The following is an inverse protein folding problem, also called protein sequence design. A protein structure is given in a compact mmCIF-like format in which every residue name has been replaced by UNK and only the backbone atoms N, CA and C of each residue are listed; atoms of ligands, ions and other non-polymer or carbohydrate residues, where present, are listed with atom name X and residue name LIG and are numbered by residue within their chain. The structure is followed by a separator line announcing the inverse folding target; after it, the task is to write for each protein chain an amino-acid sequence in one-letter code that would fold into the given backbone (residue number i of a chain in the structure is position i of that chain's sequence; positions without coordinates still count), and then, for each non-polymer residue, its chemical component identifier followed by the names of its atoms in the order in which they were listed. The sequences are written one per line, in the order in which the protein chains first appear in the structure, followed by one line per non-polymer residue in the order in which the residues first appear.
data_IF_487491059116
#
_entry.id   IF_487491059116
#
_cell.length_a   1.000
_cell.length_b   1.000
_cell.length_c   1.000
_cell.angle_alpha   90.00
_cell.angle_beta   90.00
_cell.angle_gamma   90.00
#
_symmetry.space_group_name_H-M   'P 1'
#
loop_
_entity.id
_entity.type
_entity.pdbx_description
1 polymer ?
#
# COMPACT_ATOMS: atom_id res chain seq x y z
N UNK A 1 24.02 -13.48 -1.86
CA UNK A 1 22.98 -13.37 -1.81
C UNK A 1 21.77 -12.41 -0.97
N UNK A 2 21.44 -13.11 0.21
CA UNK A 2 20.96 -12.62 0.88
C UNK A 2 21.33 -10.92 1.50
N UNK A 3 23.10 -11.31 2.16
CA UNK A 3 23.81 -10.51 2.47
C UNK A 3 23.64 -8.92 1.34
N UNK A 4 23.44 -9.45 0.30
CA UNK A 4 22.96 -7.87 -1.01
C UNK A 4 21.89 -7.88 -0.91
N UNK A 5 21.07 -7.99 -0.90
CA UNK A 5 19.86 -7.93 -0.91
C UNK A 5 19.60 -7.04 0.33
N UNK A 6 20.18 -7.47 2.09
CA UNK A 6 20.08 -6.89 3.11
C UNK A 6 20.48 -5.29 2.77
N UNK A 7 21.56 -5.24 2.25
CA UNK A 7 22.37 -3.68 2.11
C UNK A 7 22.05 -3.08 1.13
N UNK A 8 21.21 -3.31 0.74
CA UNK A 8 20.40 -2.82 -0.55
C UNK A 8 19.24 -2.64 0.13
N UNK A 9 18.50 -3.06 1.03
CA UNK A 9 17.36 -2.52 1.96
C UNK A 9 17.71 -1.29 2.36
N UNK A 10 19.19 -1.48 3.57
CA UNK A 10 19.62 -0.72 4.29
C UNK A 10 19.84 0.82 3.45
N UNK A 11 20.35 0.81 2.71
CA UNK A 11 20.81 1.90 1.46
C UNK A 11 19.29 2.84 0.90
N UNK A 12 18.48 2.17 0.99
CA UNK A 12 17.13 2.56 0.78
C UNK A 12 16.20 3.20 1.82
N UNK A 13 16.76 2.98 2.70
CA UNK A 13 15.40 3.58 3.92
C UNK A 13 14.97 4.60 3.91
N UNK A 14 15.19 5.89 3.75
CA UNK A 14 14.89 7.05 3.08
C UNK A 14 13.54 7.03 2.01
N UNK A 15 14.13 6.08 0.98
CA UNK A 15 13.05 5.64 -0.19
C UNK A 15 11.80 5.15 0.25
N UNK A 16 12.15 3.93 0.93
CA UNK A 16 10.95 3.00 1.19
C UNK A 16 10.13 4.21 2.34
N UNK A 17 10.82 4.49 3.55
CA UNK A 17 10.69 5.32 4.23
C UNK A 17 9.11 6.59 3.76
N UNK A 18 9.63 7.64 2.89
CA UNK A 18 9.05 8.21 2.27
C UNK A 18 8.11 7.96 1.63
N UNK A 19 7.81 6.94 0.40
CA UNK A 19 7.26 6.51 -0.07
C UNK A 19 6.11 5.68 1.36
N UNK A 20 6.61 4.79 2.15
CA UNK A 20 5.41 4.62 3.18
C UNK A 20 4.62 5.47 3.44
N UNK A 21 5.07 6.77 4.08
CA UNK A 21 4.78 7.89 4.14
C UNK A 21 3.56 8.44 3.32
N UNK A 22 3.86 8.76 2.02
CA UNK A 22 2.89 9.20 1.09
C UNK A 22 1.61 8.14 1.02
N UNK A 23 1.92 6.97 1.22
CA UNK A 23 0.40 5.96 0.94
C UNK A 23 -0.08 6.03 1.93
N UNK A 24 0.26 5.81 3.76
CA UNK A 24 -0.35 6.24 4.54
C UNK A 24 -0.95 7.21 4.77
N UNK A 25 -0.74 8.26 4.13
CA UNK A 25 -1.10 9.54 4.02
C UNK A 25 -2.88 10.08 3.33
N UNK A 26 -2.86 9.08 2.24
CA UNK A 26 -4.02 8.43 1.43
C UNK A 26 -5.01 7.93 2.50
N UNK A 27 -6.41 9.03 2.55
CA UNK A 27 -7.67 7.97 2.99
C UNK A 27 -8.35 7.06 2.05
N UNK A 28 -7.90 5.86 2.51
CA UNK A 28 -8.81 4.70 1.73
C UNK A 28 -9.84 4.24 2.97
N UNK A 29 -9.78 4.52 4.22
CA UNK A 29 -10.92 3.68 5.10
C UNK A 29 -12.20 3.03 4.41
N UNK A 30 -12.50 2.45 4.40
CA UNK A 30 -13.40 1.18 4.50
C UNK A 30 -14.07 0.84 5.75
N UNK A 31 -15.54 1.14 5.87
CA UNK A 31 -16.54 1.60 5.25
C UNK A 31 -16.07 3.20 5.46
N UNK A 32 -16.42 4.34 3.79
CA UNK A 32 -16.65 3.61 2.97
C UNK A 32 -16.10 2.85 1.70
N UNK A 33 -14.82 3.15 2.27
CA UNK A 33 -13.89 3.00 0.80
C UNK A 33 -13.63 3.99 -0.21
N UNK A 34 -12.45 4.79 -0.27
CA UNK A 34 -12.13 5.58 -1.64
C UNK A 34 -11.47 4.81 -1.79
N UNK A 35 -10.65 4.16 -3.38
CA UNK A 35 -9.76 3.56 -3.70
C UNK A 35 -9.61 4.97 -4.81
N UNK A 36 -9.49 5.22 -5.56
CA UNK A 36 -9.37 6.60 -6.37
C UNK A 36 -7.61 7.21 -6.32
N UNK A 37 -7.37 7.86 -5.51
CA UNK A 37 -6.42 8.54 -4.61
C UNK A 37 -5.26 7.36 -4.53
N UNK A 38 -5.25 6.21 -4.21
CA UNK A 38 -4.49 5.07 -3.41
C UNK A 38 -3.97 4.51 -5.00
N UNK A 39 -5.22 4.17 -5.80
CA UNK A 39 -4.84 3.48 -6.98
C UNK A 39 -4.08 4.24 -7.87
N UNK A 40 -4.34 6.10 -7.91
CA UNK A 40 -3.65 6.58 -8.97
C UNK A 40 -2.33 6.91 -8.62
N UNK A 41 -1.72 6.98 -7.18
CA UNK A 41 -0.76 7.20 -6.60
C UNK A 41 0.19 5.35 -6.93
N UNK A 42 -0.06 4.32 -6.46
CA UNK A 42 0.38 3.19 -6.85
C UNK A 42 0.66 3.16 -8.67
N UNK A 43 -0.64 3.06 -9.38
CA UNK A 43 -0.17 3.69 -10.99
C UNK A 43 0.86 4.26 -11.37
N UNK A 44 1.23 5.62 -11.02
CA UNK A 44 2.40 6.34 -10.89
C UNK A 44 3.66 6.14 -10.39
N UNK A 45 3.94 5.26 -9.17
CA UNK A 45 4.95 5.04 -8.39
C UNK A 45 5.52 3.36 -8.77
N UNK A 46 4.52 2.89 -9.09
CA UNK A 46 4.83 1.51 -9.86
C UNK A 46 5.64 2.03 -11.27
N UNK A 47 4.82 2.62 -12.01
CA UNK A 47 4.73 2.97 -13.55
C UNK A 47 6.47 3.11 -13.38
N UNK A 48 6.73 4.40 -12.45
CA UNK A 48 8.27 5.09 -12.69
C UNK A 48 9.57 4.44 -11.88
N UNK A 49 8.93 3.07 -11.12
CA UNK A 49 9.43 1.82 -10.99
C UNK A 49 9.59 1.08 -11.96
N UNK A 50 9.45 1.27 -13.34
CA UNK A 50 9.29 0.11 -14.64
C UNK A 50 8.20 -1.32 -14.46
N UNK A 51 7.24 -0.84 -13.95
CA UNK A 51 6.19 -2.05 -13.77
C UNK A 51 5.25 -1.29 -15.33
N UNK A 52 4.54 -2.56 -15.62
CA UNK A 52 2.96 -2.67 -16.71
C UNK A 52 2.15 -2.52 -15.28
N UNK A 53 1.08 -1.20 -15.35
CA UNK A 53 1.03 -0.97 -14.50
C UNK A 53 -0.81 -1.15 -15.28
N UNK A 54 -1.80 -1.95 -14.62
CA UNK A 54 -3.17 -2.09 -15.33
C UNK A 54 -4.20 -1.70 -14.29
N UNK A 55 -4.93 -0.65 -14.03
CA UNK A 55 -6.21 -0.38 -12.67
C UNK A 55 -7.41 -0.65 -13.51
N UNK A 56 -7.63 -1.71 -12.43
CA UNK A 56 -9.11 -2.19 -12.94
C UNK A 56 -10.20 -1.99 -12.02
N UNK A 57 -11.30 -1.16 -12.90
CA UNK A 57 -12.51 -0.93 -12.04
C UNK A 57 -13.23 -2.00 -11.85
N UNK A 58 -14.24 -2.47 -10.40
CA UNK A 58 -14.72 -3.71 -10.23
C UNK A 58 -16.20 -2.91 -10.68
N UNK A 59 -16.82 -4.00 -11.76
CA UNK A 59 -18.29 -3.53 -12.32
C UNK A 59 -19.56 -3.17 -10.97
N UNK A 60 -20.05 -2.17 -10.81
CA UNK A 60 -20.91 -1.88 -10.20
C UNK A 60 -21.79 -2.44 -9.77
N UNK A 61 -22.63 -3.45 -10.92
CA UNK A 61 -23.18 -5.01 -10.56
C UNK A 61 -22.75 -5.95 -9.45
N UNK A 62 -21.24 -6.38 -9.26
CA UNK A 62 -20.65 -6.66 -8.47
C UNK A 62 -20.12 -6.26 -6.67
N UNK A 63 -20.63 -4.79 -6.80
CA UNK A 63 -20.56 -4.24 -5.89
C UNK A 63 -21.68 -4.47 -5.14
N UNK A 64 -22.42 -4.03 -5.82
CA UNK A 64 -23.70 -4.15 -5.07
C UNK A 64 -24.31 -5.32 -5.19
N UNK A 65 -23.65 -6.29 -5.32
CA UNK A 65 -24.20 -7.80 -4.95
C UNK A 65 -23.33 -7.91 -3.91
N UNK A 66 -22.77 -7.54 -3.35
CA UNK A 66 -21.52 -7.76 -1.88
C UNK A 66 -22.35 -6.59 -0.72
N UNK A 67 -23.12 -5.55 -1.30
CA UNK A 67 -23.97 -4.83 -0.22
C UNK A 67 -23.16 -3.40 -0.02
N UNK A 68 -22.47 -3.55 -1.30
CA UNK A 68 -21.06 -2.17 -1.22
C UNK A 68 -22.10 -1.26 -2.26
N UNK A 69 -21.62 -0.13 -2.01
CA UNK A 69 -22.00 1.45 -2.69
C UNK A 69 -20.93 2.88 -3.23
N UNK A 70 -20.10 2.25 -2.90
CA UNK A 70 -18.09 2.65 -3.27
C UNK A 70 -17.76 1.61 -4.70
N UNK A 71 -17.25 2.61 -5.71
CA UNK A 71 -16.38 2.29 -6.19
C UNK A 71 -14.91 1.64 -5.84
N UNK A 72 -14.70 0.50 -6.41
CA UNK A 72 -13.18 -0.61 -6.15
C UNK A 72 -12.85 -0.60 -7.39
N UNK A 73 -11.48 -0.09 -6.96
CA UNK A 73 -10.14 -0.69 -7.90
C UNK A 73 -9.19 -1.15 -7.67
N UNK A 74 -8.85 -2.15 -8.89
CA UNK A 74 -7.50 -3.03 -8.21
C UNK A 74 -6.34 -2.62 -9.16
N UNK A 75 -4.78 -2.56 -8.53
CA UNK A 75 -4.33 -2.42 -9.29
C UNK A 75 -3.04 -3.55 -9.60
N UNK A 76 -2.93 -3.89 -10.56
CA UNK A 76 -2.11 -5.05 -10.79
C UNK A 76 -0.83 -4.41 -11.54
N UNK A 77 0.24 -4.71 -11.08
CA UNK A 77 1.58 -4.22 -11.58
C UNK A 77 2.55 -5.50 -12.29
N UNK A 78 2.58 -5.73 -13.53
CA UNK A 78 3.61 -6.59 -14.21
C UNK A 78 4.99 -5.88 -13.84
N UNK A 79 5.98 -6.55 -13.55
CA UNK A 79 7.72 -6.65 -14.07
C UNK A 79 7.91 -7.84 -14.46
N UNK A 80 8.12 -7.82 -16.01
CA UNK A 80 8.80 -8.78 -16.91
C UNK A 80 9.92 -9.12 -16.91
N UNK A 81 10.10 -10.85 -16.21
CA UNK A 81 11.82 -10.92 -15.78
C UNK A 81 12.15 -11.73 -17.31
N UNK A 82 13.47 -11.43 -17.59
CA UNK A 82 14.02 -12.36 -18.71
C UNK A 82 14.81 -13.26 -18.84
N UNK A 83 14.36 -13.89 -17.79
CA UNK A 83 14.57 -15.58 -17.59
C UNK A 83 13.47 -16.32 -17.60
N UNK A 84 13.63 -17.96 -17.72
CA UNK A 84 12.60 -18.98 -17.58
C UNK A 84 12.27 -19.46 -16.24
N UNK A 85 12.40 -18.62 -15.09
CA UNK A 85 11.89 -19.14 -14.04
C UNK A 85 10.58 -18.93 -13.46
N UNK A 86 10.30 -19.05 -11.65
CA UNK A 86 9.27 -19.02 -11.48
C UNK A 86 8.71 -17.59 -11.46
N UNK A 87 7.38 -17.56 -11.83
CA UNK A 87 6.86 -16.68 -11.38
C UNK A 87 6.18 -16.32 -9.73
N UNK A 88 6.32 -14.85 -9.55
CA UNK A 88 5.54 -14.61 -7.72
C UNK A 88 5.00 -13.55 -7.64
N UNK A 89 3.70 -13.94 -7.47
CA UNK A 89 2.98 -12.90 -7.06
C UNK A 89 2.85 -12.12 -5.97
N UNK A 90 2.99 -11.12 -5.19
CA UNK A 90 3.05 -10.03 -4.40
C UNK A 90 1.48 -9.81 -4.21
N UNK A 91 0.42 -10.17 -3.20
CA UNK A 91 -0.52 -9.85 -3.27
C UNK A 91 -1.02 -8.92 -1.65
N UNK A 92 -1.73 -7.66 -1.98
CA UNK A 92 -1.94 -6.80 -0.75
C UNK A 92 -3.37 -6.50 -1.00
N UNK A 93 -4.15 -5.90 0.01
CA UNK A 93 -5.03 -4.92 -0.07
C UNK A 93 -4.52 -3.05 0.04
N UNK A 94 -5.73 -2.13 -0.31
CA UNK A 94 -5.49 -1.28 -0.36
C UNK A 94 -5.97 -0.07 1.34
N UNK A 95 -7.26 -1.00 0.85
CA UNK A 95 -8.27 0.01 2.36
C UNK A 95 -7.46 -0.39 3.54
N UNK A 96 -7.79 0.51 4.58
CA UNK A 96 -8.13 0.66 5.86
C UNK A 96 -9.04 0.43 6.96
N UNK A 97 -9.42 0.35 8.11
CA UNK A 97 -10.30 0.61 8.73
C UNK A 97 -10.54 1.76 9.89
N UNK A 98 -11.59 2.45 9.94
CA UNK A 98 -11.20 3.12 10.73
C UNK A 98 -10.75 3.49 11.78
N UNK A 99 -9.84 5.02 12.16
CA UNK A 99 -9.35 4.76 12.86
C UNK A 99 -9.91 5.30 14.36
N UNK A 100 -9.73 4.38 15.32
CA UNK A 100 -10.13 4.09 16.88
C UNK A 100 -9.58 5.44 17.28
N UNK A 101 -10.57 6.04 18.97
CA UNK A 101 -10.40 6.99 18.89
C UNK A 101 -9.13 7.85 19.45
N UNK A 102 -8.26 8.70 18.81
CA UNK A 102 -6.88 9.28 18.69
C UNK A 102 -6.55 9.40 20.22
N UNK A 103 -7.38 9.96 20.97
CA UNK A 103 -7.13 10.41 21.97
C UNK A 103 -6.93 8.87 23.49
N UNK A 104 -6.89 7.92 22.75
CA UNK A 104 -6.77 6.76 23.10
C UNK A 104 -5.52 5.98 22.39
N UNK A 105 -4.80 6.15 21.89
CA UNK A 105 -3.73 5.59 21.27
C UNK A 105 -2.71 6.21 21.99
N UNK A 106 -2.22 5.28 22.36
CA UNK A 106 -1.01 5.28 23.54
C UNK A 106 0.65 4.93 22.25
N UNK A 107 0.94 6.12 22.05
CA UNK A 107 2.33 6.72 21.12
C UNK A 107 3.39 6.38 21.65
N UNK A 108 3.98 6.05 22.45
CA UNK A 108 4.74 5.62 23.55
C UNK A 108 4.79 4.57 23.15
N UNK A 109 4.81 3.62 23.02
CA UNK A 109 5.45 2.53 22.43
C UNK A 109 6.03 2.30 20.80
N UNK A 110 5.03 3.09 20.03
CA UNK A 110 5.50 3.38 18.54
C UNK A 110 6.63 4.49 18.43
N UNK A 111 6.90 4.76 18.93
CA UNK A 111 7.84 6.17 19.62
C UNK A 111 9.70 5.34 20.13
N UNK A 112 10.30 5.17 19.23
CA UNK A 112 11.69 4.85 19.26
C UNK A 112 12.36 5.63 20.00
N UNK A 113 13.46 5.24 20.96
CA UNK A 113 14.56 6.24 21.51
C UNK A 113 14.74 8.09 21.31
N UNK A 114 14.75 8.00 19.90
CA UNK A 114 15.25 9.16 19.13
C UNK A 114 13.98 10.18 18.80
N UNK A 115 12.50 9.83 18.94
CA UNK A 115 11.25 10.22 18.57
C UNK A 115 11.42 10.72 16.93
N UNK A 116 11.62 9.91 16.78
CA UNK A 116 12.17 9.97 15.14
C UNK A 116 10.36 9.62 13.85
N UNK A 117 10.23 8.42 14.10
CA UNK A 117 9.61 7.20 13.26
C UNK A 117 8.33 6.52 14.08
N UNK A 118 7.22 7.51 14.05
CA UNK A 118 6.34 6.94 14.43
C UNK A 118 5.31 7.18 12.93
N UNK A 119 5.26 5.74 12.31
CA UNK A 119 4.59 5.21 11.21
C UNK A 119 3.45 4.89 11.54
N UNK A 120 1.97 5.15 11.80
CA UNK A 120 0.94 4.43 11.91
C UNK A 120 0.69 4.17 10.68
N UNK A 121 1.07 2.77 10.18
CA UNK A 121 0.09 2.13 8.99
C UNK A 121 -0.71 1.17 9.74
N UNK A 122 -1.88 1.47 10.01
CA UNK A 122 -3.48 0.37 10.15
C UNK A 122 -3.57 -0.36 9.10
N UNK A 123 -2.81 -1.10 8.05
CA UNK A 123 -3.38 -1.64 7.58
C UNK A 123 -3.33 -3.71 7.86
N UNK A 124 -4.30 -3.51 8.84
CA UNK A 124 -3.77 -4.89 9.81
C UNK A 124 -5.09 -5.84 9.06
N UNK A 125 -4.68 -6.91 8.17
CA UNK A 125 -4.81 -8.24 8.49
C UNK A 125 -3.74 -9.29 8.05
#
# INVERSE_FOLDING_TARGET
MEQKIQQTVDKMDNEIINFLQRLVQIQSVNPPGNYDEISDFLEKELTELGFEVNVIDVPDELIQKVGKTTARRNVIATLKGTGNGKNLILNAHLDTVPAGDPNKVDLSSFLGPDRKWAYLWKGCV
#
